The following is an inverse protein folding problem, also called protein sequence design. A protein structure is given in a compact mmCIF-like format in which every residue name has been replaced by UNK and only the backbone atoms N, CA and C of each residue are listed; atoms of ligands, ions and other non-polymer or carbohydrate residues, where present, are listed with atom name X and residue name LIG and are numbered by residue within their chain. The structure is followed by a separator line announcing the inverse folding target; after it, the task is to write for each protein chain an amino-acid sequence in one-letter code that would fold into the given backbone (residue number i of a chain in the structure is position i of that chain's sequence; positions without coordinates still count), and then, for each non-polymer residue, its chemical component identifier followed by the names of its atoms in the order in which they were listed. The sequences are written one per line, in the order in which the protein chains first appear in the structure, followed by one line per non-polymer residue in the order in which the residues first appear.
data_IF_913834648058
#
_entry.id   IF_913834648058
#
_cell.length_a   1.000
_cell.length_b   1.000
_cell.length_c   1.000
_cell.angle_alpha   90.00
_cell.angle_beta   90.00
_cell.angle_gamma   90.00
#
_symmetry.space_group_name_H-M   'P 1'
#
loop_
_entity.id
_entity.type
_entity.pdbx_description
1 polymer ?
#
# COMPACT_ATOMS: atom_id res chain seq x y z
N UNK A 1 24.27 -0.80 6.82
CA UNK A 1 23.41 -1.73 6.38
C UNK A 1 21.98 -1.56 6.86
N UNK A 2 21.21 -1.76 6.00
CA UNK A 2 19.60 -1.26 6.50
C UNK A 2 18.85 -2.72 6.88
N UNK A 3 18.19 -2.30 8.18
CA UNK A 3 17.99 -3.38 9.32
C UNK A 3 16.71 -4.07 8.15
N UNK A 4 17.06 -5.41 8.16
CA UNK A 4 15.77 -6.35 7.52
C UNK A 4 14.32 -6.35 7.97
N UNK A 5 13.77 -5.49 9.27
CA UNK A 5 12.52 -5.74 9.87
C UNK A 5 11.79 -4.39 8.81
N UNK A 6 12.78 -3.45 8.25
CA UNK A 6 11.94 -2.01 7.71
C UNK A 6 11.06 -2.59 6.55
N UNK A 7 11.83 -3.03 5.88
CA UNK A 7 11.39 -3.39 4.19
C UNK A 7 9.81 -4.42 4.38
N UNK A 8 9.89 -5.63 5.09
CA UNK A 8 9.14 -6.25 5.19
C UNK A 8 7.52 -5.67 5.77
N UNK A 9 8.07 -4.90 6.86
CA UNK A 9 6.50 -3.76 7.53
C UNK A 9 5.93 -3.15 6.45
N UNK A 10 7.06 -2.55 5.46
CA UNK A 10 6.35 -1.61 4.43
C UNK A 10 6.08 -2.31 3.48
N UNK A 11 6.05 -3.81 2.87
CA UNK A 11 5.71 -4.46 2.05
C UNK A 11 4.53 -4.61 3.03
N UNK A 12 4.21 -5.19 3.79
CA UNK A 12 2.65 -5.27 4.87
C UNK A 12 1.94 -4.29 4.55
N UNK A 13 2.66 -2.95 4.80
CA UNK A 13 1.63 -1.63 4.98
C UNK A 13 0.89 -1.67 3.64
N UNK A 14 1.92 -1.65 2.49
CA UNK A 14 1.54 -1.26 1.43
C UNK A 14 0.41 -2.34 0.45
N UNK A 15 0.61 -3.15 1.10
CA UNK A 15 -0.39 -4.81 0.52
C UNK A 15 -1.91 -4.51 1.53
N UNK A 16 -1.62 -3.92 2.48
CA UNK A 16 -3.05 -3.51 3.62
C UNK A 16 -3.50 -2.46 3.43
N UNK A 17 -2.89 -1.62 2.96
CA UNK A 17 -3.53 0.03 2.06
C UNK A 17 -4.09 -0.57 1.02
N UNK A 18 -3.63 -0.96 -0.01
CA UNK A 18 -4.12 -1.78 -1.18
C UNK A 18 -5.73 -2.14 -0.79
N UNK A 19 -5.67 -3.66 0.03
CA UNK A 19 -6.62 -4.33 0.30
C UNK A 19 -7.86 -3.80 0.81
N UNK A 20 -7.59 -2.35 2.03
CA UNK A 20 -8.55 -1.38 2.49
C UNK A 20 -8.99 -0.76 1.30
N UNK A 21 -8.79 -0.75 0.53
CA UNK A 21 -9.08 0.03 -0.72
C UNK A 21 -9.19 -0.71 -2.33
N UNK A 22 -9.70 -2.17 -1.85
CA UNK A 22 -10.72 -2.79 -3.18
C UNK A 22 -9.68 -2.96 -3.70
N UNK A 23 -8.09 -2.89 -3.47
CA UNK A 23 -7.17 -2.81 -4.34
C UNK A 23 -6.35 -4.90 -4.02
N UNK A 24 -6.27 -5.49 -5.23
CA UNK A 24 -5.32 -6.97 -5.55
C UNK A 24 -4.49 -6.79 -6.14
N UNK A 25 -3.18 -6.47 -5.46
CA UNK A 25 -1.73 -6.29 -6.42
C UNK A 25 -1.27 -7.59 -7.12
N UNK A 26 -1.61 -8.84 -6.16
CA UNK A 26 -1.38 -9.98 -7.12
C UNK A 26 -2.47 -9.98 -8.87
N UNK A 27 -3.50 -9.53 -8.29
CA UNK A 27 -4.74 -9.44 -9.79
C UNK A 27 -3.70 -8.92 -10.84
N UNK A 28 -3.52 -7.16 -10.09
CA UNK A 28 -2.73 -5.90 -10.67
C UNK A 28 -2.00 -6.43 -11.66
N UNK A 29 -0.81 -7.41 -11.09
CA UNK A 29 0.66 -7.95 -11.72
C UNK A 29 0.29 -9.48 -12.38
N UNK A 30 -1.29 -10.08 -12.41
CA UNK A 30 -1.62 -10.96 -13.29
C UNK A 30 -1.99 -10.46 -14.94
N UNK A 31 -2.60 -9.48 -14.75
CA UNK A 31 -3.20 -8.20 -15.52
C UNK A 31 -2.18 -7.69 -15.99
N UNK A 32 -1.19 -7.48 -15.73
CA UNK A 32 0.30 -6.69 -16.72
C UNK A 32 0.14 -5.30 -15.97
N UNK A 33 -1.07 -4.69 -14.99
CA UNK A 33 -0.86 -3.32 -14.71
C UNK A 33 -0.43 -2.90 -13.78
N UNK A 34 1.16 -3.97 -13.14
CA UNK A 34 1.73 -3.33 -12.32
C UNK A 34 2.46 -4.42 -12.27
N UNK A 35 4.44 -3.78 -12.59
CA UNK A 35 5.44 -4.96 -12.88
C UNK A 35 6.05 -5.40 -11.68
N UNK A 36 6.55 -6.11 -11.09
CA UNK A 36 6.87 -6.52 -9.65
C UNK A 36 7.86 -5.28 -9.36
N UNK A 37 8.68 -5.09 -10.36
CA UNK A 37 9.86 -3.72 -10.10
C UNK A 37 8.92 -2.48 -9.83
N UNK A 38 7.91 -2.04 -10.42
CA UNK A 38 6.82 -0.83 -9.53
C UNK A 38 6.33 -1.07 -8.31
N UNK A 39 6.18 -2.53 -8.01
CA UNK A 39 5.61 -2.95 -6.46
C UNK A 39 6.58 -2.79 -5.77
N UNK A 40 7.78 -3.23 -5.95
CA UNK A 40 9.11 -2.45 -4.69
C UNK A 40 9.38 -1.33 -4.77
N UNK A 41 8.86 -0.77 -5.91
CA UNK A 41 8.90 0.97 -5.86
C UNK A 41 7.96 1.76 -5.29
N UNK A 42 7.34 0.68 -4.69
CA UNK A 42 6.03 1.77 -3.99
C UNK A 42 5.97 1.11 -2.75
N UNK A 43 6.95 -0.26 -2.28
CA UNK A 43 7.34 -0.39 -1.16
C UNK A 43 8.54 0.59 -0.88
N UNK A 44 9.64 0.63 -1.60
CA UNK A 44 10.36 1.81 -1.12
C UNK A 44 10.21 3.29 -0.91
N UNK A 45 9.09 3.43 -1.73
CA UNK A 45 8.49 5.27 -1.33
C UNK A 45 7.46 5.16 -0.28
N UNK A 46 6.62 3.70 0.56
CA UNK A 46 6.07 3.27 1.67
C UNK A 46 7.27 3.82 2.71
N UNK A 47 9.03 3.48 2.75
CA UNK A 47 9.81 3.19 3.16
C UNK A 47 10.29 4.54 3.79
N UNK A 48 10.21 5.69 2.98
CA UNK A 48 11.16 6.93 2.50
C UNK A 48 9.76 7.76 3.36
N UNK A 49 8.40 6.84 3.96
CA UNK A 49 7.37 7.76 4.59
C UNK A 49 7.88 8.05 6.39
N UNK A 50 7.36 9.55 6.59
CA UNK A 50 7.61 9.50 7.88
C UNK A 50 6.10 9.73 8.33
N UNK A 51 4.88 9.08 8.34
CA UNK A 51 3.66 8.80 8.64
C UNK A 51 3.65 7.16 8.67
N UNK A 52 4.43 6.50 9.35
CA UNK A 52 4.04 5.16 9.27
C UNK A 52 3.20 4.92 10.46
N UNK A 53 3.33 4.95 11.32
CA UNK A 53 2.72 5.26 12.66
C UNK A 53 1.19 5.41 12.49
N UNK A 54 0.89 6.42 11.82
CA UNK A 54 -0.04 7.17 11.30
C UNK A 54 -1.01 5.83 10.68
N UNK A 55 -0.52 5.76 9.53
CA UNK A 55 -0.55 4.24 8.56
C UNK A 55 -0.94 3.29 9.89
N UNK A 56 -0.30 2.81 10.41
CA UNK A 56 -0.77 1.75 11.06
C UNK A 56 -2.36 2.41 12.06
N UNK A 57 -2.14 2.86 12.91
CA UNK A 57 -2.98 3.37 13.54
C UNK A 57 -4.83 3.36 12.37
N UNK A 58 -4.58 4.11 11.70
CA UNK A 58 -5.38 4.21 10.08
C UNK A 58 -5.78 3.22 9.82
N UNK A 59 -4.62 2.04 9.83
CA UNK A 59 -5.00 0.36 9.16
C UNK A 59 -6.05 -0.36 10.60
N UNK A 60 -5.72 0.34 11.50
CA UNK A 60 -6.44 -0.50 12.74
C UNK A 60 -7.92 -0.23 13.04
N UNK A 61 -8.07 1.24 12.16
CA UNK A 61 -9.47 1.38 12.03
C UNK A 61 -10.28 1.04 11.30
N UNK A 62 -9.55 0.45 10.08
CA UNK A 62 -10.16 -0.83 9.02
C UNK A 62 -10.35 -1.52 9.28
N UNK A 63 -10.30 -2.52 10.20
CA UNK A 63 -10.72 -3.97 11.07
C UNK A 63 -12.07 -3.92 10.93
N UNK A 64 -12.74 -4.51 10.14
CA UNK A 64 -14.34 -4.82 9.94
C UNK A 64 -15.48 -3.68 8.65
N UNK A 65 -14.59 -2.48 8.53
CA UNK A 65 -14.99 -1.67 7.56
C UNK A 65 -15.16 -2.17 6.00
N UNK A 66 -16.05 -2.01 5.11
CA UNK A 66 -15.74 -2.02 4.00
C UNK A 66 -14.79 -1.60 3.42
N UNK A 67 -14.18 -1.93 1.72
CA UNK A 67 -13.13 -1.86 1.40
C UNK A 67 -13.74 -0.31 1.16
N UNK A 68 -12.77 0.64 1.56
CA UNK A 68 -12.96 2.57 1.64
C UNK A 68 -12.67 3.11 0.07
N UNK A 69 -13.29 3.88 -0.95
CA UNK A 69 -12.84 4.07 -1.98
C UNK A 69 -11.47 5.00 -2.09
N UNK A 70 -11.14 5.25 -1.11
CA UNK A 70 -9.59 6.05 -1.01
C UNK A 70 -8.24 5.68 0.06
N UNK A 71 -7.70 5.58 -0.40
CA UNK A 71 -5.74 5.78 0.98
C UNK A 71 -6.07 7.02 1.36
N UNK A 72 -5.66 6.61 2.80
CA UNK A 72 -5.55 8.06 3.69
C UNK A 72 -4.86 8.49 2.83
N UNK A 73 -5.21 10.56 3.63
CA UNK A 73 -5.05 11.30 2.78
C UNK A 73 -3.45 11.94 2.97
N UNK A 74 -2.55 10.95 3.79
CA UNK A 74 -1.24 11.14 4.26
C UNK A 74 -0.21 10.21 3.89
N UNK A 75 -1.31 9.44 2.77
CA UNK A 75 -0.40 8.16 1.89
C UNK A 75 0.65 8.94 1.10
N UNK A 76 1.49 8.66 0.98
CA UNK A 76 3.01 9.35 -0.33
C UNK A 76 2.44 8.49 -1.46
N UNK A 77 1.61 7.01 -1.55
CA UNK A 77 1.23 6.19 -2.77
C UNK A 77 0.02 6.38 -3.39
N UNK A 78 -0.78 7.39 -2.60
CA UNK A 78 -2.08 7.64 -2.21
C UNK A 78 -2.91 7.53 -4.42
N UNK A 79 -2.16 8.38 -5.00
CA UNK A 79 -2.08 8.93 -6.19
C UNK A 79 -1.74 7.26 -7.18
N UNK A 80 -0.72 6.51 -6.48
CA UNK A 80 -0.20 5.62 -7.54
C UNK A 80 -1.43 4.01 -7.38
N UNK A 81 -1.68 4.00 -5.71
CA UNK A 81 -2.47 3.44 -5.36
C UNK A 81 -4.23 3.37 -6.11
N UNK A 82 -4.17 4.41 -6.10
CA UNK A 82 -5.65 4.74 -6.99
C UNK A 82 -5.93 4.38 -8.12
N UNK A 83 -4.57 4.84 -9.20
CA UNK A 83 -4.28 4.23 -10.51
C UNK A 83 -4.41 3.00 -10.90
N UNK A 84 -4.17 2.22 -9.43
CA UNK A 84 -3.93 0.66 -10.12
C UNK A 84 -5.42 0.06 -9.98
N UNK A 85 -6.20 0.90 -8.86
CA UNK A 85 -7.99 0.41 -8.80
C UNK A 85 -8.49 -0.57 -10.06
N UNK A 86 -9.14 -1.66 -9.95
CA UNK A 86 -10.01 -2.14 -11.45
C UNK A 86 -11.05 -1.11 -11.38
N UNK A 87 -11.46 -0.67 -12.60
CA UNK A 87 -12.92 -0.23 -13.25
C UNK A 87 -13.81 -0.73 -12.95
#
# INVERSE_FOLDING_TARGET
MSIPGDTDLHFWLTRSVGRCIGLNFSAAMDEGRLSVDDYMELVHACRGCDKVENCQIWLGCQRGAPAMAKPPAFCRNARNLEALRPH
#
